data_IF_504415185040
#
_entry.id   IF_504415185040
#
_cell.length_a   1.000
_cell.length_b   1.000
_cell.length_c   1.000
_cell.angle_alpha   90.00
_cell.angle_beta   90.00
_cell.angle_gamma   90.00
#
_symmetry.space_group_name_H-M   'P 1'
#
loop_
_entity.id
_entity.type
_entity.pdbx_description
1 polymer ?
#
# COMPACT_ATOMS: atom_id res chain seq x y z
N UNK A 1 26.10 -24.12 20.24
CA UNK A 1 25.08 -23.47 18.68
C UNK A 1 24.76 -22.20 18.99
N UNK A 2 25.07 -21.11 18.35
CA UNK A 2 24.57 -19.89 18.71
C UNK A 2 23.47 -19.91 17.46
N UNK A 3 22.06 -19.67 18.41
CA UNK A 3 20.95 -19.29 17.85
C UNK A 3 20.73 -17.97 17.56
N UNK A 4 20.59 -17.98 16.07
CA UNK A 4 20.48 -16.37 15.49
C UNK A 4 19.15 -16.15 15.40
N UNK A 5 19.02 -15.31 16.66
CA UNK A 5 17.87 -14.80 17.16
C UNK A 5 17.39 -13.39 15.57
N UNK A 6 16.46 -13.82 15.06
CA UNK A 6 15.72 -13.41 14.24
C UNK A 6 15.79 -11.65 14.91
N UNK A 7 16.70 -11.14 13.76
CA UNK A 7 16.33 -9.77 13.39
C UNK A 7 14.75 -9.23 13.06
N UNK A 8 13.71 -9.13 13.64
CA UNK A 8 12.86 -8.83 12.84
C UNK A 8 12.21 -7.58 12.24
N UNK A 9 12.98 -6.52 12.70
CA UNK A 9 12.97 -4.97 12.67
C UNK A 9 13.11 -4.26 11.39
N UNK A 10 14.43 -5.29 10.21
CA UNK A 10 14.78 -4.52 9.30
C UNK A 10 14.13 -4.98 8.18
N UNK A 11 12.88 -6.36 7.94
CA UNK A 11 12.25 -6.65 7.27
C UNK A 11 10.59 -6.20 7.05
N UNK A 12 10.63 -4.79 7.68
CA UNK A 12 9.04 -4.34 7.48
C UNK A 12 9.21 -3.11 6.32
N UNK A 13 10.52 -2.32 5.76
CA UNK A 13 10.55 -1.81 4.53
C UNK A 13 10.92 -2.54 3.70
N UNK A 14 10.01 -3.15 2.84
CA UNK A 14 10.08 -4.47 1.96
C UNK A 14 8.77 -3.57 0.86
N UNK A 15 9.62 -3.56 -0.67
CA UNK A 15 8.32 -3.31 -1.28
C UNK A 15 8.45 -5.13 -2.14
N UNK A 16 7.65 -5.29 -2.48
CA UNK A 16 7.45 -6.68 -3.31
C UNK A 16 7.25 -6.44 -4.83
N UNK A 17 6.61 -5.22 -4.50
CA UNK A 17 6.58 -4.71 -6.62
C UNK A 17 6.89 -3.21 -6.32
N UNK A 18 8.31 -3.11 -7.15
CA UNK A 18 8.92 -1.47 -7.52
C UNK A 18 7.85 0.03 -7.83
N UNK A 19 6.87 -0.91 -8.94
CA UNK A 19 5.87 0.00 -9.56
C UNK A 19 4.78 0.22 -8.45
N UNK A 20 4.21 -0.27 -8.21
CA UNK A 20 3.46 -0.28 -7.25
C UNK A 20 3.74 0.27 -6.28
N UNK A 21 4.77 0.25 -5.07
CA UNK A 21 5.37 0.84 -4.37
C UNK A 21 5.49 2.48 -4.86
N UNK A 22 5.77 3.18 -5.83
CA UNK A 22 5.89 4.61 -5.78
C UNK A 22 3.96 5.08 -6.24
N UNK A 23 3.17 4.17 -6.27
CA UNK A 23 1.75 4.44 -6.95
C UNK A 23 1.31 4.65 -5.16
N UNK A 24 1.69 3.11 -4.33
CA UNK A 24 1.18 3.69 -3.16
C UNK A 24 1.84 4.37 -2.24
N UNK A 25 3.33 4.95 -2.18
CA UNK A 25 3.77 6.43 -2.13
C UNK A 25 2.93 7.81 -2.16
N UNK A 26 2.77 7.57 -3.31
CA UNK A 26 2.12 8.68 -4.22
C UNK A 26 0.87 8.98 -3.73
N UNK A 27 -0.09 8.08 -3.50
CA UNK A 27 -1.20 7.91 -3.19
C UNK A 27 -1.42 8.05 -1.74
N UNK A 28 -0.35 7.87 -0.31
CA UNK A 28 -0.01 8.40 1.11
C UNK A 28 -0.49 9.54 0.63
N UNK A 29 1.07 10.27 0.01
CA UNK A 29 1.36 11.75 0.10
C UNK A 29 0.01 12.90 -0.55
N UNK A 30 -0.60 12.12 -1.46
CA UNK A 30 -2.05 12.75 -1.55
C UNK A 30 -2.98 12.88 -0.39
N UNK A 31 -3.05 11.72 -0.20
CA UNK A 31 -4.44 11.36 1.18
C UNK A 31 -3.87 12.27 2.08
N UNK A 32 -2.45 12.42 2.81
CA UNK A 32 -1.91 13.31 3.58
C UNK A 32 -1.73 14.88 3.46
N UNK A 33 -1.55 14.92 2.51
CA UNK A 33 -1.54 16.52 1.91
C UNK A 33 -2.65 17.44 1.39
N UNK A 34 -3.69 16.51 0.54
CA UNK A 34 -4.97 16.82 0.40
C UNK A 34 -6.05 15.77 0.82
N UNK A 35 -6.37 15.38 1.70
CA UNK A 35 -7.51 14.49 1.78
C UNK A 35 -8.38 14.66 1.09
N UNK A 36 -8.95 15.99 0.56
CA UNK A 36 -9.77 16.25 -0.41
C UNK A 36 -10.08 15.67 -1.99
N UNK A 37 -8.83 15.52 -2.01
CA UNK A 37 -8.34 15.05 -3.34
C UNK A 37 -9.32 13.01 -3.70
N UNK A 38 -9.39 12.73 -2.49
CA UNK A 38 -10.30 11.40 -2.35
C UNK A 38 -11.52 11.08 -2.49
N UNK A 39 -12.40 12.99 -2.71
CA UNK A 39 -13.82 12.72 -2.16
C UNK A 39 -14.27 12.19 -3.68
N UNK A 40 -15.15 11.63 -3.57
CA UNK A 40 -15.58 10.50 -4.72
C UNK A 40 -15.02 9.67 -5.33
N UNK A 41 -13.57 9.20 -4.69
CA UNK A 41 -13.41 8.27 -5.58
C UNK A 41 -13.24 6.96 -4.57
N UNK A 42 -13.21 5.77 -5.72
CA UNK A 42 -13.38 4.65 -4.43
C UNK A 42 -11.93 4.25 -4.74
N UNK A 43 -10.79 4.13 -3.06
CA UNK A 43 -9.87 3.88 -2.66
C UNK A 43 -9.74 2.44 -2.47
N UNK A 44 -8.68 2.47 -3.30
CA UNK A 44 -8.18 0.51 -2.55
C UNK A 44 -8.07 0.04 -1.80
N UNK A 45 -8.73 -1.15 -1.14
CA UNK A 45 -8.16 -1.76 0.35
C UNK A 45 -6.83 -1.45 0.73
N UNK A 46 -6.50 -1.72 2.03
CA UNK A 46 -4.65 -1.89 2.24
C UNK A 46 -4.28 -2.58 1.92
N UNK A 47 -4.91 -3.83 1.70
CA UNK A 47 -4.47 -5.49 1.05
C UNK A 47 -3.87 -5.29 -0.47
N UNK A 48 -4.25 -4.40 -1.23
CA UNK A 48 -3.54 -4.29 -2.25
C UNK A 48 -2.12 -3.54 -2.41
N UNK A 49 -1.58 -2.76 -1.42
CA UNK A 49 -0.45 -2.94 -1.06
C UNK A 49 0.23 -3.46 -1.34
N UNK A 50 1.74 -3.74 -1.66
CA UNK A 50 2.76 -4.44 -1.72
C UNK A 50 3.74 -4.15 -0.50
N UNK A 51 3.33 -3.05 -0.01
CA UNK A 51 4.07 -2.78 1.17
C UNK A 51 3.71 -3.11 2.74
N UNK A 52 3.99 -4.25 3.62
CA UNK A 52 3.07 -4.36 4.75
C UNK A 52 3.01 -2.74 5.46
N UNK A 53 4.04 -2.09 5.50
CA UNK A 53 4.28 -0.79 6.52
C UNK A 53 3.98 0.25 6.09
N UNK A 54 3.14 0.30 4.56
CA UNK A 54 2.95 1.72 3.49
C UNK A 54 0.96 0.81 4.09
N UNK A 55 0.88 -0.40 3.63
CA UNK A 55 -0.81 -0.89 3.87
C UNK A 55 -1.26 -0.07 5.48
N UNK A 56 -0.68 -0.21 6.48
CA UNK A 56 -0.51 -0.24 7.22
C UNK A 56 -0.72 1.49 7.66
N UNK A 57 -0.27 2.54 7.49
CA UNK A 57 -0.47 3.98 6.97
C UNK A 57 -1.08 4.25 6.54
N UNK A 58 -1.78 3.55 5.51
CA UNK A 58 -2.52 3.84 4.54
C UNK A 58 -3.96 3.62 5.18
N UNK A 59 -4.28 2.36 5.65
CA UNK A 59 -5.08 2.07 6.60
C UNK A 59 -5.31 3.26 7.74
N UNK A 60 -4.31 3.78 7.92
CA UNK A 60 -4.89 4.97 9.35
C UNK A 60 -5.24 6.14 8.68
N UNK A 61 -5.05 6.58 7.50
CA UNK A 61 -5.01 7.79 6.56
C UNK A 61 -6.58 7.51 6.02
N UNK A 62 -6.85 6.31 5.67
CA UNK A 62 -7.99 6.05 5.14
C UNK A 62 -9.47 6.26 6.37
N UNK A 63 -9.37 5.63 7.31
CA UNK A 63 -10.11 5.59 8.34
C UNK A 63 -10.03 7.10 8.83
N UNK A 64 -9.23 7.56 9.29
CA UNK A 64 -9.15 9.54 9.05
C UNK A 64 -9.92 10.36 7.93
N UNK A 65 -9.59 10.13 6.77
CA UNK A 65 -10.49 10.45 5.91
C UNK A 65 -11.69 10.44 5.70
N UNK A 66 -11.98 8.95 5.85
CA UNK A 66 -13.46 8.84 6.31
C UNK A 66 -14.10 9.45 7.48
N UNK A 67 -13.47 9.42 8.62
CA UNK A 67 -14.01 10.02 9.89
C UNK A 67 -13.77 11.58 9.70
N UNK A 68 -13.10 12.50 8.81
CA UNK A 68 -13.13 13.46 8.68
C UNK A 68 -12.00 13.93 9.83
N UNK A 69 -11.14 13.22 10.19
CA UNK A 69 -10.37 13.47 11.31
C UNK A 69 -8.84 14.11 11.16
N UNK A 70 -8.32 14.94 11.76
CA UNK A 70 -7.03 15.29 11.35
C UNK A 70 -5.83 14.52 11.49
N UNK A 71 -5.23 14.64 10.14
CA UNK A 71 -4.32 13.98 9.66
C UNK A 71 -2.82 14.53 10.10
N UNK A 72 -1.91 13.64 11.15
CA UNK A 72 -0.63 14.22 11.58
C UNK A 72 0.34 13.15 11.95
N UNK A 73 1.77 13.51 11.77
CA UNK A 73 3.03 12.77 12.15
C UNK A 73 2.74 12.67 13.43
N UNK A 74 2.41 13.35 14.33
CA UNK A 74 2.50 13.55 16.02
C UNK A 74 1.28 12.50 16.00
N UNK A 75 0.11 12.31 15.72
CA UNK A 75 -0.69 11.04 16.33
C UNK A 75 -0.38 10.05 15.46
N UNK A 76 0.16 9.78 14.23
CA UNK A 76 0.64 8.81 13.82
C UNK A 76 1.64 7.63 14.89
N UNK A 77 2.55 9.11 15.32
CA UNK A 77 4.11 8.29 15.56
C UNK A 77 3.58 7.70 17.22
N UNK A 78 2.75 7.07 17.71
CA UNK A 78 2.12 6.05 18.66
C UNK A 78 1.98 4.81 18.41
N UNK A 79 2.03 4.51 17.02
CA UNK A 79 1.49 3.62 16.08
C UNK A 79 2.34 2.89 15.28
N UNK A 80 3.53 2.80 15.46
CA UNK A 80 4.75 2.98 14.15
C UNK A 80 6.28 2.96 15.03
N UNK A 81 7.19 2.42 14.31
CA UNK A 81 8.25 2.18 14.91
C UNK A 81 9.08 3.76 14.45
N UNK A 82 10.28 3.78 15.17
CA UNK A 82 11.18 4.86 14.71
C UNK A 82 11.68 4.74 13.39
N UNK A 83 12.00 3.25 12.82
CA UNK A 83 12.89 3.44 11.56
C UNK A 83 11.54 3.51 10.43
N UNK A 84 10.24 2.85 11.13
CA UNK A 84 8.85 3.54 10.03
C UNK A 84 8.61 4.76 10.09
N UNK A 85 8.37 5.56 10.92
CA UNK A 85 8.73 6.80 11.19
C UNK A 85 8.96 7.66 10.12
N UNK A 86 10.53 7.26 10.51
CA UNK A 86 11.78 7.94 9.44
C UNK A 86 11.37 7.65 7.64
N UNK A 87 11.04 6.23 7.48
CA UNK A 87 10.46 6.29 6.28
C UNK A 87 9.38 6.67 5.78
N UNK A 88 8.33 7.10 6.33
CA UNK A 88 7.39 7.93 6.86
C UNK A 88 7.56 9.51 6.18
N UNK A 89 8.26 9.82 6.64
CA UNK A 89 8.56 11.34 6.30
C UNK A 89 9.62 11.32 5.41
N UNK A 90 10.31 10.37 4.61
CA UNK A 90 10.89 9.97 3.70
C UNK A 90 10.36 10.37 2.72
N UNK A 91 8.88 9.62 2.49
CA UNK A 91 7.62 9.29 1.72
C UNK A 91 7.02 10.24 1.25
N UNK A 92 7.00 11.28 2.34
CA UNK A 92 5.98 12.36 2.42
C UNK A 92 6.60 13.50 1.76
N UNK A 93 8.24 13.56 2.14
CA UNK A 93 9.39 15.16 1.28
C UNK A 93 9.76 14.58 0.16
N UNK A 94 9.13 13.60 -0.60
CA UNK A 94 9.33 14.08 -2.02
C UNK A 94 8.16 14.20 -2.88
N UNK A 95 8.55 15.23 -3.63
CA UNK A 95 7.96 15.95 -4.22
C UNK A 95 6.41 15.41 -5.30
N UNK A 96 5.36 16.75 -4.67
CA UNK A 96 4.07 16.20 -5.00
C UNK A 96 3.52 16.98 -6.16
N UNK A 97 2.95 17.28 -7.09
CA UNK A 97 2.15 17.82 -7.87
C UNK A 97 0.68 18.12 -7.84
N UNK A 98 0.24 18.82 -6.60
CA UNK A 98 -1.28 18.81 -5.99
C UNK A 98 -1.93 19.23 -6.83
N UNK A 99 -1.38 20.66 -8.01
CA UNK A 99 -2.15 20.80 -9.20
C UNK A 99 -3.03 20.21 -10.12
N UNK A 100 -2.68 18.69 -9.90
CA UNK A 100 -2.97 17.65 -10.81
C UNK A 100 -3.48 16.37 -9.85
N UNK A 101 -3.75 16.91 -8.11
CA UNK A 101 -3.94 15.79 -7.52
C UNK A 101 -5.41 14.72 -7.72
N UNK A 102 -5.98 15.04 -8.48
CA UNK A 102 -7.50 14.47 -8.63
C UNK A 102 -7.25 13.71 -9.92
N UNK A 103 -6.22 14.01 -10.24
CA UNK A 103 -5.86 12.96 -12.04
C UNK A 103 -4.70 11.96 -10.89
N UNK A 104 -3.83 12.52 -10.12
CA UNK A 104 -2.74 11.63 -9.78
C UNK A 104 -3.13 10.92 -9.14
N UNK A 105 -4.38 10.68 -7.87
CA UNK A 105 -4.74 10.03 -7.26
C UNK A 105 -5.52 8.80 -7.97
N UNK A 106 -5.76 9.36 -9.17
CA UNK A 106 -6.53 7.96 -10.24
C UNK A 106 -5.74 7.18 -10.37
N UNK A 107 -4.63 7.74 -11.32
CA UNK A 107 -3.72 7.26 -11.57
C UNK A 107 -2.46 6.16 -10.79
N UNK A 108 -2.69 6.38 -9.57
CA UNK A 108 -2.05 5.55 -8.53
C UNK A 108 -2.73 4.27 -8.09
N UNK A 109 -3.84 5.02 -7.96
CA UNK A 109 -5.40 3.41 -7.94
C UNK A 109 -5.06 2.63 -9.05
N UNK A 110 -5.51 3.25 -9.89
CA UNK A 110 -5.11 2.08 -11.46
C UNK A 110 -3.95 0.97 -11.00
N UNK A 111 -2.85 2.12 -11.01
CA UNK A 111 -1.31 1.18 -10.73
C UNK A 111 -1.57 -0.30 -9.67
N UNK A 112 -2.09 0.79 -8.41
CA UNK A 112 -2.66 -0.36 -7.23
C UNK A 112 -3.54 -1.88 -7.39
N UNK A 113 -4.47 -0.98 -8.09
CA UNK A 113 -5.95 -2.11 -8.36
C UNK A 113 -5.17 -3.37 -9.21
N UNK A 114 -4.59 -2.78 -10.62
CA UNK A 114 -4.18 -3.68 -12.02
C UNK A 114 -3.76 -4.31 -11.27
N UNK A 115 -2.12 -4.49 -10.35
CA UNK A 115 -1.52 -5.29 -9.75
C UNK A 115 -2.38 -6.85 -9.42
N UNK A 116 -3.15 -6.30 -8.43
CA UNK A 116 -4.36 -7.31 -7.53
C UNK A 116 -4.81 -7.74 -8.18
N UNK A 117 -5.64 -7.26 -9.36
CA UNK A 117 -6.54 -7.81 -10.42
C UNK A 117 -5.44 -9.16 -11.34
N UNK A 118 -4.48 -8.74 -11.75
CA UNK A 118 -3.27 -9.68 -12.85
C UNK A 118 -2.83 -11.27 -11.48
N UNK A 119 -2.96 -10.22 -10.06
CA UNK A 119 -2.36 -11.14 -8.82
C UNK A 119 -3.47 -12.75 -9.12
N UNK A 120 -4.60 -12.22 -8.89
CA UNK A 120 -6.10 -12.84 -8.60
C UNK A 120 -6.29 -13.76 -10.13
N UNK A 121 -5.91 -13.49 -11.43
CA UNK A 121 -5.68 -13.67 -12.50
C UNK A 121 -4.53 -14.79 -12.97
N UNK A 122 -4.01 -14.75 -12.05
CA UNK A 122 -2.49 -16.05 -12.27
C UNK A 122 -2.89 -17.34 -11.22
N UNK A 123 -3.37 -16.64 -10.19
CA UNK A 123 -4.11 -17.56 -8.90
C UNK A 123 -4.75 -18.55 -9.54
N UNK A 124 -5.99 -17.94 -10.23
CA UNK A 124 -7.02 -18.49 -11.19
C UNK A 124 -6.60 -19.34 -12.12
N UNK A 125 -5.71 -19.45 -12.68
CA UNK A 125 -5.56 -20.13 -13.72
C UNK A 125 -3.94 -21.46 -13.18
N UNK A 126 -3.59 -20.84 -12.05
CA UNK A 126 -2.81 -21.93 -11.96
C UNK A 126 -3.91 -23.24 -11.15
N UNK A 127 -4.90 -22.55 -10.32
CA UNK A 127 -6.46 -23.31 -9.88
C UNK A 127 -6.68 -24.24 -10.63
N UNK A 128 -6.80 -23.78 -12.08
CA UNK A 128 -7.22 -24.63 -13.14
C UNK A 128 -6.58 -25.74 -14.08
N UNK A 129 -5.41 -25.40 -13.98
CA UNK A 129 -4.16 -26.72 -14.46
C UNK A 129 -4.15 -27.69 -13.34
N UNK A 130 -4.53 -27.52 -12.27
CA UNK A 130 -4.00 -28.22 -10.95
C UNK A 130 -5.44 -29.06 -11.09
N UNK A 131 -6.68 -28.34 -11.63
CA UNK A 131 -7.85 -29.81 -11.74
C UNK A 131 -8.18 -30.50 -13.03
N UNK A 132 -7.31 -29.74 -14.21
CA UNK A 132 -6.96 -30.72 -15.51
C UNK A 132 -5.90 -31.70 -14.85
N UNK A 133 -4.74 -31.50 -14.50
CA UNK A 133 -4.16 -32.77 -14.32
C UNK A 133 -4.48 -33.65 -13.45
N UNK A 134 -5.55 -33.27 -12.02
CA UNK A 134 -6.15 -34.43 -11.32
C UNK A 134 -6.87 -35.02 -12.06
N UNK A 135 -7.67 -35.09 -13.69
CA UNK A 135 -8.70 -35.18 -13.87
C UNK A 135 -8.28 -36.30 -14.72
N UNK A 136 -7.33 -36.55 -15.87
CA UNK A 136 -7.01 -37.18 -16.53
C UNK A 136 -6.39 -38.37 -16.26
N UNK A 137 -6.13 -39.08 -14.53
CA UNK A 137 -5.79 -40.31 -14.48
C UNK A 137 -7.03 -41.52 -14.07
N UNK A 138 -8.36 -41.22 -14.85
CA UNK A 138 -9.23 -42.78 -14.30
C UNK A 138 -8.96 -43.37 -15.61
#
# INVERSE_FOLDING_TARGET
RPTQTAQPAQRSIRYDDPRSARAEEGLIRILYLDPGAAKGKTLPPPESFSSPVLARLYRELLRRVQTGETISMAVLAGQFTGDEMSHFTSVLGAPEDLSHADKAISDYIAVITGRTEDAEDDLRALAEKYRKTKSFGG
#
